data_IF_835768441047
#
_entry.id   IF_835768441047
#
_cell.length_a   1.000
_cell.length_b   1.000
_cell.length_c   1.000
_cell.angle_alpha   90.00
_cell.angle_beta   90.00
_cell.angle_gamma   90.00
#
_symmetry.space_group_name_H-M   'P 1'
#
loop_
_entity.id
_entity.type
_entity.pdbx_description
1 polymer ?
#
# COMPACT_ATOMS: atom_id res chain seq x y z
N UNK A 1 -24.19 -26.21 8.14
CA UNK A 1 -23.72 -25.74 7.21
C UNK A 1 -23.43 -24.76 6.39
N UNK A 2 -24.63 -24.02 6.08
CA UNK A 2 -24.92 -22.83 5.19
C UNK A 2 -24.48 -21.28 6.28
N UNK A 3 -24.74 -21.08 7.66
CA UNK A 3 -24.08 -20.27 8.30
C UNK A 3 -22.48 -20.23 8.42
N UNK A 4 -21.90 -21.26 8.76
CA UNK A 4 -20.43 -21.01 8.69
C UNK A 4 -20.08 -20.45 7.10
N UNK A 5 -20.51 -20.77 5.99
CA UNK A 5 -20.32 -20.29 4.64
C UNK A 5 -20.41 -18.91 4.64
N UNK A 6 -21.55 -18.32 5.00
CA UNK A 6 -21.92 -17.29 5.28
C UNK A 6 -20.77 -16.79 5.93
N UNK A 7 -20.55 -16.94 7.04
CA UNK A 7 -19.86 -15.99 7.97
C UNK A 7 -18.34 -15.96 7.27
N UNK A 8 -17.53 -17.42 6.47
CA UNK A 8 -16.35 -17.13 5.90
C UNK A 8 -16.41 -16.21 4.67
N UNK A 9 -17.36 -15.95 3.57
CA UNK A 9 -17.80 -15.08 2.52
C UNK A 9 -17.82 -13.70 3.54
N UNK A 10 -18.09 -13.05 4.68
CA UNK A 10 -18.40 -11.69 5.47
C UNK A 10 -16.85 -11.83 5.48
N UNK A 11 -16.61 -12.39 6.67
CA UNK A 11 -14.49 -12.22 6.89
C UNK A 11 -13.85 -12.11 5.83
N UNK A 12 -14.05 -12.87 4.53
CA UNK A 12 -13.22 -12.48 3.70
C UNK A 12 -13.49 -11.40 2.58
N UNK A 13 -14.88 -10.74 2.43
CA UNK A 13 -15.38 -9.16 2.47
C UNK A 13 -14.57 -8.02 3.19
N UNK A 14 -14.95 -8.24 4.21
CA UNK A 14 -14.22 -7.54 5.14
C UNK A 14 -12.80 -7.47 5.32
N UNK A 15 -12.45 -8.70 5.07
CA UNK A 15 -10.39 -8.11 4.66
C UNK A 15 -10.32 -7.83 3.11
N UNK A 16 -11.06 -7.78 2.70
CA UNK A 16 -10.77 -7.17 1.31
C UNK A 16 -11.09 -5.56 1.72
N UNK A 17 -12.01 -5.18 2.67
CA UNK A 17 -12.17 -3.51 2.65
C UNK A 17 -10.78 -3.47 3.65
N UNK A 18 -10.73 -3.85 4.32
CA UNK A 18 -9.69 -3.36 5.01
C UNK A 18 -8.21 -3.50 4.48
N UNK A 19 -8.05 -4.27 3.55
CA UNK A 19 -6.59 -4.09 2.33
C UNK A 19 -7.40 -2.32 1.60
N UNK A 20 -8.00 -2.29 1.24
CA UNK A 20 -8.43 -1.15 0.22
C UNK A 20 -8.39 0.49 1.12
N UNK A 21 -8.77 0.15 2.65
CA UNK A 21 -8.97 1.00 3.52
C UNK A 21 -7.51 1.52 3.84
N UNK A 22 -6.80 0.72 4.36
CA UNK A 22 -5.70 1.04 4.29
C UNK A 22 -4.45 1.01 3.17
N UNK A 23 -4.63 0.73 2.35
CA UNK A 23 -4.34 1.35 1.18
C UNK A 23 -4.67 2.62 0.76
N UNK A 24 -5.69 2.89 0.79
CA UNK A 24 -5.90 4.42 0.61
C UNK A 24 -5.17 4.96 1.19
N UNK A 25 -5.28 4.71 3.11
CA UNK A 25 -4.78 6.05 4.02
C UNK A 25 -3.15 5.85 3.75
N UNK A 26 -2.19 4.87 3.33
CA UNK A 26 -1.15 5.07 2.78
C UNK A 26 -0.63 5.45 1.87
N UNK A 27 -1.30 6.03 0.81
CA UNK A 27 -1.26 6.21 -0.40
C UNK A 27 -1.29 7.65 -0.56
N UNK A 28 -2.53 8.23 0.55
CA UNK A 28 -2.18 9.39 0.64
C UNK A 28 -1.23 10.36 1.70
N UNK A 29 -0.82 9.29 2.56
CA UNK A 29 0.25 9.68 3.30
C UNK A 29 1.84 9.96 2.48
N UNK A 30 1.86 8.85 1.58
CA UNK A 30 3.10 9.09 0.76
C UNK A 30 2.74 10.50 -0.50
N UNK A 31 1.41 10.16 -0.90
CA UNK A 31 1.39 11.47 -2.22
C UNK A 31 2.02 12.94 -1.16
N UNK A 32 0.95 13.07 0.26
CA UNK A 32 0.72 14.03 1.16
C UNK A 32 3.12 14.70 1.19
N UNK A 33 3.62 13.65 1.42
CA UNK A 33 4.76 14.03 1.66
C UNK A 33 5.84 14.25 0.20
N UNK A 34 5.61 13.93 -0.64
CA UNK A 34 5.66 14.30 -2.20
C UNK A 34 5.53 15.60 -2.57
N UNK A 35 4.58 15.50 -2.35
CA UNK A 35 3.48 16.96 -2.53
C UNK A 35 4.57 18.59 -1.82
N UNK A 36 4.86 17.81 -0.45
CA UNK A 36 5.60 18.69 0.48
C UNK A 36 6.81 18.87 -0.21
N UNK A 37 7.26 17.83 -0.78
CA UNK A 37 8.50 17.98 -1.23
C UNK A 37 8.66 19.06 -2.55
N UNK A 38 7.90 18.01 -3.43
CA UNK A 38 7.70 19.29 -4.59
C UNK A 38 7.54 20.83 -4.42
N UNK A 39 7.10 20.69 -3.39
CA UNK A 39 6.07 22.12 -3.29
C UNK A 39 7.65 23.36 -2.40
N UNK A 40 8.55 22.39 -1.83
CA UNK A 40 9.78 22.78 -1.29
C UNK A 40 9.67 23.00 0.12
N UNK A 41 8.35 22.07 0.73
CA UNK A 41 8.12 22.32 2.12
C UNK A 41 8.97 21.28 2.64
N UNK A 42 9.82 21.37 4.09
CA UNK A 42 10.25 20.26 4.71
C UNK A 42 9.64 19.36 5.78
N UNK A 43 9.24 18.25 5.18
CA UNK A 43 8.57 17.04 6.12
C UNK A 43 8.87 17.30 7.46
N UNK A 44 7.86 16.96 8.56
CA UNK A 44 7.95 17.66 9.94
C UNK A 44 8.75 16.06 10.34
N UNK A 45 9.06 15.90 11.72
CA UNK A 45 9.78 14.21 12.39
C UNK A 45 8.65 13.53 12.09
N UNK A 46 7.85 13.83 12.29
CA UNK A 46 6.59 12.99 11.95
C UNK A 46 5.82 12.13 10.91
N UNK A 47 6.31 13.31 9.77
CA UNK A 47 5.75 12.50 8.69
C UNK A 47 6.26 11.29 8.02
N UNK A 48 7.79 11.20 8.10
CA UNK A 48 8.37 10.19 7.77
C UNK A 48 7.85 8.71 8.61
N UNK A 49 7.77 8.90 10.11
CA UNK A 49 7.78 7.93 10.77
C UNK A 49 5.76 8.00 10.53
N UNK A 50 4.94 8.40 9.45
CA UNK A 50 3.52 8.15 9.44
C UNK A 50 3.87 7.26 8.14
N UNK A 51 4.51 7.16 7.13
CA UNK A 51 4.40 6.37 6.29
C UNK A 51 4.48 4.88 6.79
N UNK A 52 5.61 4.65 7.16
CA UNK A 52 5.85 3.65 8.03
C UNK A 52 5.01 2.83 9.07
N UNK A 53 4.03 3.45 9.58
CA UNK A 53 2.75 3.25 10.54
C UNK A 53 1.82 2.92 9.37
N UNK A 54 1.38 3.60 8.67
CA UNK A 54 0.36 2.97 7.75
C UNK A 54 0.67 2.19 6.49
N UNK A 55 2.22 2.08 5.94
CA UNK A 55 2.86 1.15 5.23
C UNK A 55 2.65 -0.05 6.32
N UNK A 56 2.49 -0.91 7.15
CA UNK A 56 2.59 -1.54 8.23
C UNK A 56 0.88 -1.85 8.36
N UNK A 57 0.32 -1.18 8.61
CA UNK A 57 -1.23 -1.11 8.76
C UNK A 57 -1.50 -2.12 7.76
N UNK A 58 -1.12 -1.35 6.58
CA UNK A 58 -1.34 -2.26 5.11
C UNK A 58 -0.99 -3.53 4.74
N UNK A 59 0.19 -4.01 5.54
CA UNK A 59 1.20 -5.05 5.47
C UNK A 59 0.38 -6.11 6.32
N UNK A 60 -0.46 -5.65 7.47
CA UNK A 60 -0.88 -6.29 8.24
C UNK A 60 -2.27 -6.56 7.51
N UNK A 61 -3.10 -5.49 7.20
CA UNK A 61 -4.33 -6.33 6.33
C UNK A 61 -3.86 -7.39 4.93
N UNK A 62 -3.19 -7.26 4.81
CA UNK A 62 -2.94 -8.31 3.54
C UNK A 62 -2.51 -9.54 4.37
N UNK A 63 -1.82 -9.84 5.49
CA UNK A 63 -1.80 -10.83 5.83
C UNK A 63 -3.28 -11.25 6.61
N UNK A 64 -4.41 -10.74 7.37
CA UNK A 64 -5.64 -10.97 7.06
C UNK A 64 -6.42 -12.01 5.72
N UNK A 65 -6.30 -11.64 4.88
CA UNK A 65 -6.79 -11.84 3.25
C UNK A 65 -5.94 -13.30 3.27
N UNK A 66 -5.18 -13.98 3.87
CA UNK A 66 -4.02 -15.34 4.09
C UNK A 66 -5.25 -15.93 4.32
N UNK A 67 -5.70 -15.16 4.78
CA UNK A 67 -6.76 -16.66 6.05
C UNK A 67 -8.20 -16.75 5.71
N UNK A 68 -8.99 -15.96 5.05
CA UNK A 68 -10.25 -15.76 4.43
C UNK A 68 -10.46 -16.10 3.27
N UNK A 69 -9.46 -15.59 2.30
CA UNK A 69 -9.12 -15.64 0.69
C UNK A 69 -9.05 -17.12 -0.29
N UNK A 70 -9.64 -16.71 -1.38
CA UNK A 70 -8.55 -18.27 -2.37
C UNK A 70 -6.98 -18.06 -2.18
N UNK A 71 -6.49 -18.61 -2.46
CA UNK A 71 -5.02 -18.54 -2.94
C UNK A 71 -4.62 -17.44 -4.05
N UNK A 72 -5.41 -17.54 -4.98
CA UNK A 72 -5.49 -16.19 -6.14
C UNK A 72 -5.56 -14.85 -5.25
N UNK A 73 -6.58 -14.89 -4.64
CA UNK A 73 -6.95 -13.42 -3.56
C UNK A 73 -5.51 -13.15 -3.28
N UNK A 74 -5.16 -14.13 -2.09
CA UNK A 74 -3.34 -13.82 -1.01
C UNK A 74 -2.48 -13.51 -2.26
N UNK A 75 -2.60 -14.12 -3.37
CA UNK A 75 -1.31 -13.79 -4.13
C UNK A 75 -1.22 -12.35 -4.40
N UNK A 76 -2.76 -11.92 -5.41
CA UNK A 76 -2.34 -10.65 -5.73
C UNK A 76 -2.43 -9.96 -4.70
N UNK A 77 -2.70 -10.44 -2.91
CA UNK A 77 -2.69 -9.26 -1.67
C UNK A 77 -1.42 -8.98 -1.74
N UNK A 78 -0.40 -10.16 -1.70
CA UNK A 78 1.43 -10.00 -1.97
C UNK A 78 1.80 -8.87 -3.00
N UNK A 79 1.33 -8.94 -4.26
CA UNK A 79 1.65 -7.52 -4.83
C UNK A 79 1.58 -6.28 -4.03
N UNK A 80 0.17 -5.96 -3.42
CA UNK A 80 -0.15 -4.63 -2.79
C UNK A 80 1.48 -4.53 -1.95
N UNK A 81 1.51 -5.97 -1.28
CA UNK A 81 2.48 -5.93 0.26
C UNK A 81 3.65 -5.27 -0.54
N UNK A 82 4.16 -6.27 -1.36
CA UNK A 82 5.84 -6.15 -1.52
C UNK A 82 6.20 -4.55 -2.60
N UNK A 83 4.86 -4.10 -2.99
CA UNK A 83 5.01 -2.58 -3.34
C UNK A 83 4.87 -1.39 -1.80
N UNK A 84 4.52 -1.88 -1.36
CA UNK A 84 4.11 -1.10 0.42
C UNK A 84 5.59 -1.13 0.53
N UNK A 85 6.04 -2.25 0.86
CA UNK A 85 7.04 -2.26 1.45
C UNK A 85 8.36 -1.58 0.68
N UNK A 86 8.29 -1.45 -0.63
CA UNK A 86 8.91 -0.70 -1.36
C UNK A 86 9.04 1.16 -1.16
N UNK A 87 7.66 0.87 -0.72
CA UNK A 87 7.31 2.84 -0.62
C UNK A 87 7.77 2.86 0.54
N UNK A 88 7.73 2.10 1.78
CA UNK A 88 8.17 2.08 3.19
C UNK A 88 9.79 2.19 3.67
N UNK A 89 10.66 1.96 2.08
CA UNK A 89 12.11 1.74 2.28
C UNK A 89 12.45 2.95 2.05
N UNK A 90 11.76 3.96 0.77
CA UNK A 90 12.09 4.91 -0.10
C UNK A 90 11.81 6.02 1.15
N UNK A 91 10.24 5.46 1.63
CA UNK A 91 10.44 6.75 2.96
C UNK A 91 11.80 7.14 4.06
N UNK A 92 12.04 6.00 4.57
CA UNK A 92 13.75 5.69 5.36
C UNK A 92 14.47 7.14 4.19
N UNK A 93 15.27 6.84 3.54
CA UNK A 93 15.90 7.48 2.40
C UNK A 93 15.69 8.58 1.95
N UNK A 94 14.46 9.34 2.42
CA UNK A 94 14.46 10.31 2.04
C UNK A 94 14.99 11.13 3.29
N UNK A 95 15.93 11.22 4.11
CA UNK A 95 16.67 12.04 4.89
C UNK A 95 17.82 12.06 4.47
N UNK A 96 18.16 10.57 3.82
CA UNK A 96 19.17 10.83 3.13
C UNK A 96 19.32 11.48 1.77
N UNK A 97 18.78 11.35 0.94
CA UNK A 97 18.06 12.17 -0.23
C UNK A 97 18.37 13.80 0.46
N UNK A 98 17.29 14.17 1.17
CA UNK A 98 17.35 15.48 2.03
C UNK A 98 19.09 15.99 2.16
N UNK A 99 19.69 15.14 2.82
CA UNK A 99 20.92 15.55 3.08
C UNK A 99 22.17 15.42 2.45
N UNK A 100 21.85 15.22 0.97
CA UNK A 100 22.87 14.65 -0.01
C UNK A 100 23.64 16.08 -0.36
N UNK A 101 24.28 15.98 -0.82
CA UNK A 101 25.33 17.04 -1.68
C UNK A 101 25.40 16.93 -3.40
N UNK A 102 24.36 15.76 -3.38
CA UNK A 102 24.31 15.51 -4.54
C UNK A 102 22.83 16.52 -5.16
N UNK A 103 23.04 17.30 -6.32
CA UNK A 103 22.10 17.85 -6.13
C UNK A 103 20.80 17.25 -7.08
N UNK A 104 21.19 15.69 -7.45
CA UNK A 104 20.20 15.40 -8.40
C UNK A 104 19.21 14.17 -7.03
N UNK A 105 19.79 13.74 -5.90
CA UNK A 105 19.64 13.16 -5.26
C UNK A 105 17.99 12.76 -5.33
N UNK A 106 17.51 14.40 -4.84
CA UNK A 106 16.26 14.22 -4.40
C UNK A 106 15.22 13.99 -5.97
N UNK A 107 15.54 14.75 -6.80
CA UNK A 107 14.72 14.11 -8.09
C UNK A 107 14.81 12.66 -8.78
N UNK A 108 16.08 11.75 -8.04
CA UNK A 108 16.08 9.96 -8.16
C UNK A 108 15.14 9.59 -7.22
N UNK A 109 15.25 10.20 -5.86
CA UNK A 109 14.17 9.43 -5.42
C UNK A 109 12.71 10.11 -5.51
N UNK A 110 11.93 11.16 -5.75
CA UNK A 110 10.89 11.48 -6.44
C UNK A 110 10.96 10.54 -7.56
N UNK A 111 11.46 10.44 -8.52
CA UNK A 111 11.41 8.99 -9.89
C UNK A 111 11.17 7.61 -9.09
N UNK A 112 11.93 7.93 -8.14
CA UNK A 112 11.67 6.27 -7.34
C UNK A 112 10.61 5.94 -6.91
N UNK A 113 10.03 7.15 -6.11
CA UNK A 113 8.51 7.27 -5.77
C UNK A 113 7.49 7.19 -6.43
N UNK A 114 7.93 7.80 -7.25
CA UNK A 114 6.83 7.97 -8.87
C UNK A 114 6.61 6.23 -9.32
N UNK A 115 7.93 5.47 -9.52
CA UNK A 115 7.62 4.52 -10.33
C UNK A 115 7.12 3.09 -9.82
N UNK A 116 7.43 3.44 -8.15
CA UNK A 116 6.78 2.40 -6.67
C UNK A 116 5.85 2.45 -6.58
N UNK A 117 4.57 3.87 -6.88
CA UNK A 117 3.26 4.25 -6.71
C UNK A 117 2.69 3.58 -7.64
N UNK A 118 3.17 3.51 -8.79
CA UNK A 118 2.39 3.39 -10.37
C UNK A 118 2.87 1.64 -10.02
N UNK A 119 3.40 0.95 -9.33
CA UNK A 119 3.42 -0.07 -9.47
C UNK A 119 2.52 -1.15 -7.91
N UNK A 120 2.85 0.10 -7.06
CA UNK A 120 1.61 0.00 -6.36
C UNK A 120 -0.11 0.33 -6.94
N UNK A 121 -0.37 0.73 -7.41
CA UNK A 121 -1.24 1.25 -8.20
C UNK A 121 -1.98 0.29 -9.12
N UNK A 122 -1.02 -0.35 -10.04
CA UNK A 122 -1.26 -1.70 -10.76
C UNK A 122 -1.33 -3.15 -9.87
N UNK A 123 -0.41 -3.44 -8.85
CA UNK A 123 -1.20 -4.21 -7.85
C UNK A 123 -2.18 -4.11 -6.77
N UNK A 124 -2.70 -3.29 -7.04
CA UNK A 124 -3.75 -2.76 -6.54
C UNK A 124 -5.29 -3.12 -7.09
N UNK A 125 -5.42 -2.97 -8.77
CA UNK A 125 -6.23 -2.90 -9.10
C UNK A 125 -6.02 -4.71 -10.15
N UNK A 126 -5.07 -5.01 -9.94
CA UNK A 126 -4.99 -6.65 -9.57
C UNK A 126 -5.76 -7.94 -8.99
N UNK A 127 -5.42 -6.71 -7.62
CA UNK A 127 -6.44 -7.14 -6.43
C UNK A 127 -7.71 -7.12 -6.43
N UNK A 128 -7.90 -5.99 -6.76
CA UNK A 128 -9.01 -5.29 -6.97
C UNK A 128 -10.08 -6.24 -7.69
N UNK A 129 -9.45 -6.42 -9.15
CA UNK A 129 -10.19 -8.17 -9.81
C UNK A 129 -10.33 -9.02 -8.96
N UNK A 130 -9.41 -9.52 -8.61
CA UNK A 130 -9.36 -10.91 -7.78
C UNK A 130 -10.90 -10.92 -6.82
N UNK A 131 -10.63 -9.72 -5.76
CA UNK A 131 -11.44 -9.47 -4.53
C UNK A 131 -13.05 -9.84 -5.45
N UNK A 132 -13.30 -9.36 -6.72
CA UNK A 132 -14.58 -9.52 -7.20
C UNK A 132 -15.00 -10.36 -7.48
N UNK A 133 -14.40 -11.43 -8.21
CA UNK A 133 -13.84 -12.61 -8.48
C UNK A 133 -14.43 -13.53 -7.27
N UNK A 134 -13.82 -13.89 -6.19
CA UNK A 134 -13.73 -14.25 -4.77
C UNK A 134 -14.79 -13.62 -4.23
N UNK A 135 -15.65 -12.30 -4.50
CA UNK A 135 -16.91 -12.11 -3.89
C UNK A 135 -18.03 -12.32 -4.59
N UNK A 136 -18.25 -13.00 -5.76
CA UNK A 136 -19.08 -13.05 -6.25
C UNK A 136 -19.67 -11.83 -7.24
N UNK A 137 -18.79 -10.64 -7.43
CA UNK A 137 -19.50 -9.33 -7.58
C UNK A 137 -19.27 -9.22 -8.85
N UNK A 138 -19.19 -10.02 -9.57
CA UNK A 138 -19.08 -9.99 -11.35
C UNK A 138 -20.15 -10.73 -12.18
N UNK A 139 -21.39 -10.20 -12.30
CA UNK A 139 -22.44 -10.24 -13.28
C UNK A 139 -21.85 -9.58 -14.40
#
# INVERSE_FOLDING_TARGET
MAEHQHWVREQRRQACSDIMDAYGTFILTVNRIADMIMNHVQPSDSDIPAIRIDGWRLVLAVDRVRLWGPEELATSAQGIRSEARELIALGWQLRDAMASPDPDALEDWLDQCTTRADAAKQARDVFTVAAYQALGDRT
#
